data_IF_720059016968
#
_entry.id   IF_720059016968
#
_cell.length_a   1.000
_cell.length_b   1.000
_cell.length_c   1.000
_cell.angle_alpha   90.00
_cell.angle_beta   90.00
_cell.angle_gamma   90.00
#
_symmetry.space_group_name_H-M   'P 1'
#
loop_
_entity.id
_entity.type
_entity.pdbx_description
1 polymer ?
#
# COMPACT_ATOMS: atom_id res chain seq x y z
N UNK A 1 17.15 -68.16 -4.18
CA UNK A 1 16.47 -67.26 -4.95
C UNK A 1 16.98 -66.06 -5.59
N UNK A 2 17.13 -65.54 -7.51
CA UNK A 2 17.29 -64.19 -7.64
C UNK A 2 16.51 -64.47 -8.58
N UNK A 3 15.49 -62.92 -8.81
CA UNK A 3 14.22 -62.94 -9.42
C UNK A 3 14.13 -61.78 -9.90
N UNK A 4 13.77 -61.14 -10.83
CA UNK A 4 13.32 -60.17 -10.80
C UNK A 4 11.45 -59.89 -11.20
N UNK A 5 11.42 -58.87 -10.80
CA UNK A 5 9.97 -59.11 -10.21
C UNK A 5 9.47 -57.80 -10.73
N UNK A 6 8.16 -57.99 -11.81
CA UNK A 6 7.54 -56.79 -12.48
C UNK A 6 6.44 -56.71 -12.15
N UNK A 7 5.58 -55.57 -11.44
CA UNK A 7 4.10 -55.50 -10.73
C UNK A 7 3.60 -54.28 -11.33
N UNK A 8 2.34 -54.70 -12.30
CA UNK A 8 1.60 -53.53 -12.97
C UNK A 8 0.50 -53.27 -12.25
N UNK A 9 0.37 -51.81 -12.37
CA UNK A 9 -0.93 -51.60 -11.36
C UNK A 9 -2.17 -51.94 -11.92
N UNK A 10 -2.59 -52.66 -13.39
CA UNK A 10 -3.55 -53.25 -13.02
C UNK A 10 -3.75 -54.17 -14.11
N UNK A 11 -4.51 -55.38 -13.96
CA UNK A 11 -4.53 -56.54 -14.72
C UNK A 11 -4.93 -56.30 -15.69
N UNK A 12 -4.47 -57.66 -16.67
CA UNK A 12 -5.34 -57.52 -18.07
C UNK A 12 -6.75 -57.05 -18.63
N UNK A 13 -7.65 -57.63 -17.49
CA UNK A 13 -9.01 -57.15 -17.15
C UNK A 13 -9.73 -55.74 -16.55
N UNK A 14 -8.60 -55.39 -16.40
CA UNK A 14 -8.66 -53.70 -15.71
C UNK A 14 -8.40 -53.69 -14.70
N UNK A 15 -8.83 -54.88 -13.54
CA UNK A 15 -9.10 -54.73 -12.70
C UNK A 15 -7.67 -54.76 -11.67
N UNK A 16 -7.90 -53.48 -10.39
CA UNK A 16 -6.53 -53.21 -9.90
C UNK A 16 -6.00 -54.05 -9.09
N UNK A 17 -4.53 -54.09 -9.33
CA UNK A 17 -3.50 -55.19 -8.65
C UNK A 17 -3.51 -54.53 -7.27
N UNK A 18 -3.88 -55.81 -6.21
CA UNK A 18 -3.12 -55.12 -4.48
C UNK A 18 -2.03 -55.56 -4.42
N UNK A 19 -1.24 -56.50 -5.12
CA UNK A 19 0.16 -56.61 -5.05
C UNK A 19 0.89 -55.48 -5.25
N UNK A 20 0.60 -54.75 -6.66
CA UNK A 20 1.31 -53.39 -6.86
C UNK A 20 1.52 -52.18 -5.61
N UNK A 21 0.09 -52.10 -5.33
CA UNK A 21 0.19 -51.26 -4.01
C UNK A 21 0.73 -51.24 -2.93
N UNK A 22 0.42 -52.97 -2.30
CA UNK A 22 1.49 -53.35 -1.15
C UNK A 22 2.87 -53.52 -1.38
N UNK A 23 3.42 -53.30 -2.43
CA UNK A 23 4.96 -52.98 -2.85
C UNK A 23 5.44 -51.86 -3.01
N UNK A 24 4.12 -50.91 -3.28
CA UNK A 24 5.10 -49.42 -3.32
C UNK A 24 4.73 -48.94 -2.01
N UNK A 25 3.61 -49.05 -0.69
CA UNK A 25 3.32 -48.85 -0.04
C UNK A 25 4.42 -49.67 1.13
N UNK A 26 4.63 -50.75 0.94
CA UNK A 26 5.63 -51.65 1.83
C UNK A 26 6.83 -50.68 1.75
N UNK A 27 7.11 -50.59 0.14
CA UNK A 27 9.14 -49.87 -0.28
C UNK A 27 8.92 -48.62 0.92
N UNK A 28 7.59 -47.76 0.97
CA UNK A 28 7.19 -46.35 1.46
C UNK A 28 7.64 -46.43 3.11
N UNK A 29 6.67 -47.18 3.35
CA UNK A 29 6.66 -47.34 4.99
C UNK A 29 7.99 -47.69 5.61
N UNK A 30 8.07 -49.16 4.98
CA UNK A 30 9.03 -49.89 5.59
C UNK A 30 11.13 -49.39 5.30
N UNK A 31 10.88 -48.81 3.79
CA UNK A 31 12.09 -48.26 3.97
C UNK A 31 12.72 -47.05 3.34
N UNK A 32 11.54 -46.34 3.51
CA UNK A 32 11.48 -44.66 3.32
C UNK A 32 12.00 -44.21 1.85
N UNK A 33 11.60 -45.24 0.41
CA UNK A 33 11.49 -45.11 -0.70
C UNK A 33 10.69 -45.40 -1.25
N UNK A 34 10.39 -44.23 -2.37
CA UNK A 34 9.20 -44.45 -3.43
C UNK A 34 9.70 -45.33 -4.73
N UNK A 35 9.10 -46.94 -4.91
CA UNK A 35 9.00 -46.93 -6.11
C UNK A 35 9.14 -45.93 -7.48
N UNK A 36 10.18 -46.58 -8.29
CA UNK A 36 10.04 -45.70 -9.68
C UNK A 36 8.71 -46.80 -10.43
N UNK A 37 7.63 -45.91 -10.69
CA UNK A 37 6.47 -46.52 -11.59
C UNK A 37 6.83 -45.89 -13.13
N UNK A 38 6.51 -46.92 -13.93
CA UNK A 38 6.79 -46.38 -15.44
C UNK A 38 5.73 -46.61 -16.16
N UNK A 39 4.54 -46.04 -16.81
CA UNK A 39 3.56 -46.53 -17.37
C UNK A 39 3.13 -47.51 -17.02
N UNK A 40 2.81 -46.97 -15.28
CA UNK A 40 1.48 -48.20 -14.48
C UNK A 40 2.28 -48.96 -13.94
N UNK A 41 3.96 -49.25 -14.02
CA UNK A 41 5.08 -50.81 -14.11
C UNK A 41 5.82 -49.97 -12.83
N UNK A 42 5.83 -50.83 -12.34
CA UNK A 42 7.53 -51.10 -11.07
C UNK A 42 8.13 -51.87 -11.38
N UNK A 43 9.39 -52.08 -10.92
CA UNK A 43 10.10 -52.85 -11.13
C UNK A 43 10.89 -53.15 -9.86
N UNK A 44 11.18 -54.13 -9.65
CA UNK A 44 12.33 -54.21 -8.37
C UNK A 44 13.08 -56.00 -8.55
N UNK A 45 14.17 -55.70 -7.80
CA UNK A 45 15.25 -57.62 -8.00
C UNK A 45 15.65 -57.40 -6.51
N UNK A 46 14.71 -59.44 -6.01
CA UNK A 46 14.94 -60.26 -5.09
C UNK A 46 16.44 -60.89 -5.15
N UNK A 47 17.54 -61.18 -4.13
CA UNK A 47 18.40 -62.09 -4.27
C UNK A 47 18.86 -62.81 -2.87
N UNK A 48 18.06 -63.58 -2.60
CA UNK A 48 18.39 -64.26 -1.06
C UNK A 48 18.19 -66.00 -1.29
N UNK A 49 18.61 -66.31 -0.04
CA UNK A 49 18.48 -67.31 0.62
C UNK A 49 17.05 -67.59 1.09
N UNK A 50 16.47 -69.31 1.04
CA UNK A 50 15.69 -69.79 1.94
C UNK A 50 15.49 -69.41 3.31
N UNK A 51 14.59 -68.92 4.41
CA UNK A 51 14.89 -68.53 5.81
C UNK A 51 13.85 -68.98 6.97
N UNK A 52 14.20 -70.56 6.95
CA UNK A 52 13.57 -71.28 7.92
C UNK A 52 13.23 -70.70 9.35
N UNK A 53 13.94 -69.62 9.47
CA UNK A 53 13.30 -68.81 10.91
C UNK A 53 12.16 -68.46 10.61
N UNK A 54 11.41 -68.20 9.80
CA UNK A 54 10.04 -67.30 9.67
C UNK A 54 9.18 -68.07 8.86
N UNK A 55 7.80 -69.09 9.69
CA UNK A 55 7.21 -69.86 8.62
C UNK A 55 6.30 -68.37 8.30
N UNK A 56 6.52 -69.00 6.56
CA UNK A 56 5.22 -68.09 5.80
C UNK A 56 3.88 -69.04 5.80
N UNK A 57 2.71 -68.19 6.29
CA UNK A 57 1.10 -68.78 6.39
C UNK A 57 1.09 -69.13 4.93
N UNK A 58 -0.09 -70.06 4.44
CA UNK A 58 -0.73 -70.32 3.38
C UNK A 58 0.47 -70.52 2.43
N UNK A 59 1.38 -71.66 2.35
CA UNK A 59 2.26 -72.20 1.44
C UNK A 59 2.83 -71.28 0.82
N UNK A 60 3.40 -70.82 1.62
CA UNK A 60 4.48 -69.12 0.79
C UNK A 60 5.96 -69.77 1.63
N UNK A 61 6.54 -69.04 0.93
CA UNK A 61 7.87 -69.53 1.10
C UNK A 61 8.66 -68.17 1.53
N UNK A 62 9.91 -67.97 2.70
CA UNK A 62 10.15 -67.51 2.85
C UNK A 62 11.46 -67.44 2.81
N UNK A 63 12.63 -66.03 2.57
CA UNK A 63 14.04 -65.92 2.04
C UNK A 63 14.39 -64.64 2.85
N UNK A 64 15.83 -64.70 3.17
CA UNK A 64 16.53 -63.61 3.44
C UNK A 64 17.51 -63.08 2.77
N UNK A 65 17.79 -62.41 2.25
CA UNK A 65 18.40 -61.57 1.07
C UNK A 65 18.35 -60.01 1.12
N UNK A 66 18.55 -59.36 -0.22
CA UNK A 66 18.56 -58.22 -0.58
C UNK A 66 17.80 -57.88 -1.89
N UNK A 67 17.01 -56.64 -1.33
CA UNK A 67 16.05 -55.99 -2.48
C UNK A 67 16.63 -54.95 -2.92
N UNK A 68 16.25 -54.83 -4.36
CA UNK A 68 16.90 -53.75 -5.47
C UNK A 68 15.72 -52.57 -5.60
N UNK A 69 15.84 -51.45 -5.12
CA UNK A 69 14.67 -50.48 -5.16
C UNK A 69 15.28 -49.58 -6.12
N UNK A 70 15.02 -49.28 -7.10
CA UNK A 70 15.71 -47.65 -7.17
C UNK A 70 16.84 -47.89 -7.95
N UNK A 71 17.49 -49.15 -8.25
CA UNK A 71 18.77 -49.31 -8.54
C UNK A 71 19.99 -48.93 -6.70
N UNK A 72 19.17 -48.30 -5.46
CA UNK A 72 19.55 -48.49 -4.03
C UNK A 72 19.50 -50.27 -3.92
N UNK A 73 20.75 -50.53 -2.93
CA UNK A 73 20.52 -51.84 -2.14
C UNK A 73 19.96 -51.89 -0.88
N UNK A 74 18.98 -52.64 -0.80
CA UNK A 74 18.65 -52.82 1.03
C UNK A 74 19.28 -54.40 1.02
N UNK A 75 19.71 -54.34 2.53
CA UNK A 75 20.27 -55.78 2.51
C UNK A 75 19.26 -56.07 4.08
N UNK A 76 19.32 -57.37 4.63
CA UNK A 76 18.43 -58.27 5.35
C UNK A 76 17.29 -57.93 5.34
N UNK A 77 16.84 -58.44 4.52
CA UNK A 77 15.45 -58.32 3.96
C UNK A 77 14.65 -59.68 4.10
N UNK A 78 13.88 -59.67 4.86
CA UNK A 78 12.81 -60.89 4.65
C UNK A 78 12.43 -60.43 3.73
N UNK A 79 11.59 -61.52 2.77
CA UNK A 79 10.81 -61.44 1.17
C UNK A 79 10.11 -63.03 1.77
N UNK A 80 8.54 -62.46 1.54
CA UNK A 80 7.70 -63.58 1.53
C UNK A 80 7.24 -63.70 -0.08
N UNK A 81 7.04 -64.55 -0.77
CA UNK A 81 6.66 -65.21 -2.02
C UNK A 81 6.00 -66.85 -2.03
N UNK A 82 5.61 -66.33 -3.33
CA UNK A 82 4.42 -67.76 -3.20
C UNK A 82 5.03 -68.55 -4.70
N UNK A 83 5.31 -69.38 -4.48
CA UNK A 83 5.94 -70.35 -6.17
C UNK A 83 4.92 -70.60 -7.19
N UNK A 84 4.96 -70.17 -8.01
CA UNK A 84 4.04 -70.72 -9.42
C UNK A 84 3.79 -71.87 -9.99
N UNK A 85 2.78 -72.64 -10.41
CA UNK A 85 2.99 -73.70 -11.33
C UNK A 85 4.01 -73.77 -12.64
N UNK A 86 4.06 -72.64 -12.85
CA UNK A 86 5.71 -71.94 -14.12
C UNK A 86 6.87 -72.14 -12.88
N UNK A 87 7.33 -72.32 -11.96
CA UNK A 87 8.37 -72.62 -11.50
C UNK A 87 8.95 -71.11 -10.97
N UNK A 88 7.77 -70.15 -11.21
CA UNK A 88 8.35 -68.48 -11.03
C UNK A 88 7.61 -68.00 -9.89
N UNK A 89 8.13 -66.54 -9.35
CA UNK A 89 7.81 -66.29 -7.72
C UNK A 89 6.88 -65.26 -7.59
N UNK A 90 5.55 -65.07 -7.23
CA UNK A 90 4.63 -64.12 -7.15
C UNK A 90 5.45 -63.59 -5.79
N UNK A 91 5.40 -61.92 -5.71
CA UNK A 91 5.38 -61.09 -4.75
C UNK A 91 4.40 -61.19 -3.59
N UNK A 92 4.55 -61.28 -2.47
CA UNK A 92 3.20 -61.05 -1.14
C UNK A 92 3.76 -59.95 -0.10
N UNK A 93 4.97 -59.79 0.40
CA UNK A 93 5.29 -59.12 0.94
C UNK A 93 6.78 -58.96 1.47
N UNK A 94 7.73 -57.90 2.08
CA UNK A 94 9.10 -57.99 2.82
C UNK A 94 8.94 -57.18 3.91
N UNK A 95 10.15 -57.20 4.93
CA UNK A 95 10.34 -56.37 5.72
C UNK A 95 12.21 -56.22 5.43
N UNK A 96 12.62 -55.52 6.28
CA UNK A 96 14.04 -55.55 6.79
C UNK A 96 13.82 -56.53 8.41
N UNK A 97 14.78 -57.19 8.72
CA UNK A 97 15.34 -58.10 9.66
C UNK A 97 15.45 -57.04 11.01
N UNK A 98 15.77 -56.54 10.89
CA UNK A 98 16.09 -54.92 11.96
C UNK A 98 14.88 -54.69 12.32
N UNK A 99 13.53 -54.57 11.85
CA UNK A 99 12.24 -54.36 12.29
C UNK A 99 11.28 -55.30 13.47
N UNK A 100 11.21 -55.33 14.28
CA UNK A 100 10.78 -55.98 15.47
C UNK A 100 9.67 -57.34 14.76
N UNK A 101 10.02 -58.50 15.27
CA UNK A 101 9.52 -59.80 14.87
C UNK A 101 7.60 -59.35 14.90
N UNK A 102 6.94 -58.49 15.53
CA UNK A 102 5.81 -58.59 15.05
C UNK A 102 5.25 -57.96 13.65
N UNK A 103 6.35 -57.56 13.51
CA UNK A 103 6.27 -56.52 12.15
C UNK A 103 5.66 -57.54 10.98
N UNK A 104 5.51 -58.87 10.94
CA UNK A 104 4.60 -59.85 10.53
C UNK A 104 3.22 -59.55 10.38
N UNK A 105 2.79 -59.58 10.94
CA UNK A 105 1.42 -58.70 10.86
C UNK A 105 1.07 -57.49 9.91
N UNK A 106 1.41 -57.94 8.94
CA UNK A 106 1.05 -57.22 7.55
C UNK A 106 0.65 -55.41 7.90
N UNK A 107 1.17 -54.60 8.28
CA UNK A 107 0.43 -53.41 8.97
C UNK A 107 0.18 -52.28 7.72
N UNK A 108 0.60 -52.40 6.68
CA UNK A 108 0.58 -51.79 5.26
C UNK A 108 -0.63 -51.95 4.53
N UNK A 109 -1.47 -53.03 5.32
CA UNK A 109 -2.91 -53.08 4.91
C UNK A 109 -3.95 -52.20 4.79
N UNK A 110 -4.03 -51.16 6.10
CA UNK A 110 -4.68 -49.81 5.54
C UNK A 110 -4.74 -49.09 4.39
N UNK A 111 -3.48 -48.83 3.80
CA UNK A 111 -2.78 -47.98 3.22
C UNK A 111 -3.47 -48.49 1.82
N UNK A 112 -3.06 -50.32 1.39
CA UNK A 112 -3.61 -50.69 0.20
C UNK A 112 -4.36 -50.41 0.17
N UNK A 113 -5.45 -51.03 1.13
CA UNK A 113 -7.18 -51.13 1.15
C UNK A 113 -7.31 -49.35 0.29
N UNK A 114 -7.04 -48.36 0.99
CA UNK A 114 -7.36 -46.97 0.81
C UNK A 114 -7.05 -46.73 -1.01
N UNK A 115 -5.82 -47.27 -1.37
CA UNK A 115 -5.71 -47.25 -2.82
C UNK A 115 -6.69 -48.11 -3.50
N UNK A 116 -7.10 -49.35 -3.34
CA UNK A 116 -7.74 -50.18 -4.03
C UNK A 116 -9.34 -50.04 -4.00
N UNK A 117 -9.72 -48.92 -3.05
CA UNK A 117 -10.93 -48.20 -2.99
C UNK A 117 -10.94 -47.31 -3.61
N UNK A 118 -9.75 -46.40 -4.37
CA UNK A 118 -9.20 -45.15 -5.07
C UNK A 118 -9.64 -44.45 -4.63
N UNK A 119 -8.69 -44.29 -3.45
CA UNK A 119 -8.79 -42.97 -2.30
C UNK A 119 -7.12 -43.11 -2.13
N UNK A 120 -6.00 -43.21 -2.89
CA UNK A 120 -4.95 -43.74 -2.15
C UNK A 120 -4.08 -42.64 -1.33
N UNK A 121 -3.46 -43.03 -0.35
CA UNK A 121 -3.06 -42.04 0.45
C UNK A 121 -1.89 -41.72 -0.07
N UNK A 122 -1.86 -40.55 0.08
CA UNK A 122 -0.51 -39.76 -0.73
C UNK A 122 1.10 -40.51 -0.25
N UNK A 123 1.65 -41.22 -1.42
CA UNK A 123 3.01 -41.95 -0.60
C UNK A 123 4.09 -41.32 -0.53
N UNK A 124 3.67 -40.10 -0.95
CA UNK A 124 5.28 -39.25 -0.27
C UNK A 124 5.57 -39.22 0.90
N UNK A 125 4.24 -38.89 1.73
CA UNK A 125 3.96 -38.56 3.04
C UNK A 125 3.89 -40.12 3.62
N UNK A 126 3.42 -41.22 3.14
CA UNK A 126 4.32 -42.28 3.82
C UNK A 126 5.43 -42.57 3.79
N UNK A 127 6.23 -42.39 2.32
CA UNK A 127 8.02 -42.64 2.31
C UNK A 127 8.73 -41.69 3.53
N UNK A 128 8.42 -40.65 3.81
CA UNK A 128 8.89 -38.85 4.49
C UNK A 128 8.14 -39.14 6.04
N UNK A 129 7.16 -38.87 6.13
CA UNK A 129 6.67 -38.64 7.48
C UNK A 129 6.12 -40.01 7.93
N UNK A 130 5.47 -41.39 7.33
CA UNK A 130 5.02 -42.27 8.37
C UNK A 130 5.95 -43.05 8.34
N UNK A 131 7.04 -43.09 7.57
CA UNK A 131 8.99 -43.49 7.73
C UNK A 131 9.17 -43.47 8.93
N UNK A 132 9.18 -42.14 9.19
CA UNK A 132 10.33 -41.70 10.62
C UNK A 132 9.25 -42.23 11.21
N UNK A 133 7.97 -41.70 11.55
CA UNK A 133 7.44 -42.34 13.13
C UNK A 133 7.83 -44.14 12.94
N UNK A 134 7.64 -44.77 11.89
CA UNK A 134 7.35 -46.30 11.62
C UNK A 134 9.00 -46.70 12.08
N UNK A 135 9.93 -45.87 12.10
CA UNK A 135 11.58 -46.43 11.97
C UNK A 135 11.42 -46.11 13.53
N UNK A 136 11.02 -45.10 14.38
CA UNK A 136 10.83 -45.20 15.78
C UNK A 136 10.06 -46.29 16.93
N UNK A 137 9.01 -46.58 16.16
CA UNK A 137 8.12 -47.94 16.15
C UNK A 137 7.68 -48.24 15.51
N UNK A 138 8.01 -50.10 15.09
CA UNK A 138 7.50 -50.49 13.85
C UNK A 138 6.44 -51.63 14.31
N UNK A 139 6.10 -51.17 15.51
CA UNK A 139 4.78 -51.58 15.93
C UNK A 139 3.68 -51.24 15.89
N UNK A 140 3.56 -49.72 15.07
CA UNK A 140 2.28 -49.06 15.05
C UNK A 140 1.77 -49.09 13.93
N UNK A 141 0.32 -49.39 13.70
CA UNK A 141 -0.46 -49.16 12.89
C UNK A 141 -0.46 -48.25 11.99
N UNK A 142 -0.28 -48.31 10.71
CA UNK A 142 -0.33 -47.35 9.07
C UNK A 142 -2.10 -46.13 9.77
N UNK A 143 -3.29 -46.74 9.88
CA UNK A 143 -4.06 -46.38 10.54
C UNK A 143 -3.64 -45.18 11.81
N UNK A 144 -3.22 -45.48 12.49
CA UNK A 144 -2.52 -44.70 13.82
C UNK A 144 -2.12 -43.36 13.26
N UNK A 145 -0.62 -44.34 12.23
CA UNK A 145 0.04 -42.61 11.91
C UNK A 145 -0.27 -41.86 10.62
N UNK A 146 -1.64 -42.38 9.95
CA UNK A 146 -2.39 -41.49 9.31
C UNK A 146 -3.31 -40.73 10.17
N UNK A 147 -3.80 -41.22 11.06
CA UNK A 147 -4.55 -40.30 12.30
C UNK A 147 -3.60 -38.84 12.87
N UNK A 148 -2.33 -39.86 12.87
CA UNK A 148 -1.73 -38.58 13.79
C UNK A 148 -0.97 -37.27 12.80
N UNK A 149 -0.80 -37.91 11.46
CA UNK A 149 -0.10 -37.07 10.55
C UNK A 149 -1.31 -35.55 10.00
N UNK A 150 -2.80 -36.71 9.79
CA UNK A 150 -3.84 -35.47 9.52
C UNK A 150 -4.10 -34.83 10.59
N UNK A 151 -3.63 -35.21 11.84
CA UNK A 151 -4.48 -34.45 13.25
C UNK A 151 -3.41 -33.19 13.59
N UNK A 152 -1.66 -33.30 12.84
CA UNK A 152 -0.86 -32.40 12.46
C UNK A 152 -1.26 -31.41 11.28
N UNK A 153 -1.29 -32.15 10.22
CA UNK A 153 -1.84 -31.24 9.95
C UNK A 153 -2.87 -30.10 9.88
N UNK A 154 -3.80 -30.38 10.29
CA UNK A 154 -4.63 -29.85 11.02
C UNK A 154 -4.69 -28.52 11.86
N UNK A 155 -4.10 -28.81 12.61
CA UNK A 155 -3.55 -27.83 13.46
C UNK A 155 -2.61 -26.97 12.73
N UNK A 156 -1.67 -27.28 11.69
CA UNK A 156 -0.69 -26.49 11.21
C UNK A 156 -2.24 -25.68 10.45
N UNK A 157 -2.92 -25.76 9.50
CA UNK A 157 -3.51 -25.11 8.83
C UNK A 157 -4.60 -24.07 9.77
N UNK A 158 -5.01 -24.66 11.15
CA UNK A 158 -5.86 -23.84 11.87
C UNK A 158 -5.13 -22.75 12.04
N UNK A 159 -3.76 -22.74 13.06
CA UNK A 159 -2.84 -21.71 13.39
C UNK A 159 -2.91 -20.97 12.12
N UNK A 160 -2.38 -21.44 10.70
CA UNK A 160 -2.58 -20.45 10.07
C UNK A 160 -3.56 -19.64 9.58
N UNK A 161 -4.71 -20.10 9.45
CA UNK A 161 -6.26 -19.86 9.55
C UNK A 161 -6.27 -18.48 10.61
N UNK A 162 -5.85 -18.63 11.98
CA UNK A 162 -6.21 -17.93 13.27
C UNK A 162 -4.89 -16.54 12.51
N UNK A 163 -3.74 -16.51 12.34
CA UNK A 163 -2.79 -15.44 11.85
C UNK A 163 -3.40 -14.78 10.55
N UNK A 164 -3.52 -15.59 9.57
CA UNK A 164 -4.32 -15.03 8.59
C UNK A 164 -5.48 -14.43 8.70
N UNK A 165 -6.44 -14.35 9.98
CA UNK A 165 -7.37 -13.86 10.80
C UNK A 165 -6.97 -11.64 11.04
N UNK A 166 -5.83 -12.38 12.04
CA UNK A 166 -5.69 -11.47 12.41
C UNK A 166 -4.69 -10.55 11.46
N UNK A 167 -3.95 -10.66 10.49
CA UNK A 167 -3.52 -9.89 9.39
C UNK A 167 -5.05 -8.98 8.93
N UNK A 168 -6.01 -9.61 8.90
CA UNK A 168 -6.76 -8.86 7.69
C UNK A 168 -7.58 -7.61 8.75
N UNK A 169 -8.09 -8.05 10.05
CA UNK A 169 -8.64 -7.48 11.23
C UNK A 169 -8.10 -6.15 11.12
N UNK A 170 -5.86 -6.08 11.32
CA UNK A 170 -5.15 -4.99 11.47
C UNK A 170 -5.34 -4.36 9.85
N UNK A 171 -5.31 -4.95 9.07
CA UNK A 171 -5.44 -4.60 7.76
C UNK A 171 -6.85 -3.44 7.25
N UNK A 172 -7.77 -4.30 7.70
CA UNK A 172 -9.21 -3.22 7.79
C UNK A 172 -9.10 -2.18 8.78
N UNK A 173 -8.23 -2.27 9.97
CA UNK A 173 -8.37 -1.44 10.66
C UNK A 173 -7.57 0.09 10.25
N UNK A 174 -6.13 -0.27 9.48
CA UNK A 174 -5.47 0.93 9.01
C UNK A 174 -6.14 1.50 7.64
N UNK A 175 -6.94 0.43 6.90
CA UNK A 175 -7.78 1.49 5.90
C UNK A 175 -9.08 2.01 6.40
N UNK A 176 -9.66 1.57 7.47
CA UNK A 176 -10.77 2.61 8.00
C UNK A 176 -9.76 3.98 8.84
N UNK A 177 -8.59 3.92 9.09
CA UNK A 177 -7.54 4.69 9.24
C UNK A 177 -7.30 6.43 8.47
N UNK A 178 -6.77 5.18 7.04
CA UNK A 178 -6.17 6.11 6.16
C UNK A 178 -7.80 6.41 5.33
N UNK A 179 -9.01 6.00 5.40
CA UNK A 179 -10.24 6.59 4.64
C UNK A 179 -10.80 8.14 5.34
N UNK A 180 -10.57 7.80 6.90
CA UNK A 180 -10.91 9.07 7.87
C UNK A 180 -10.21 9.58 7.49
N UNK A 181 -8.71 9.73 7.67
CA UNK A 181 -7.28 10.74 6.98
C UNK A 181 -7.82 11.40 5.54
N UNK A 182 -8.31 10.96 5.18
CA UNK A 182 -8.00 11.22 3.36
C UNK A 182 -9.76 12.12 3.70
N UNK A 183 -10.76 11.89 4.32
CA UNK A 183 -11.97 12.46 4.18
C UNK A 183 -11.47 13.68 5.64
N UNK A 184 -10.98 13.84 6.32
CA UNK A 184 -10.36 15.14 6.86
C UNK A 184 -9.47 16.50 6.17
N UNK A 185 -8.77 15.37 5.23
CA UNK A 185 -7.79 16.36 4.45
C UNK A 185 -8.47 16.82 2.92
N UNK A 186 -9.01 16.45 2.79
CA UNK A 186 -10.45 16.97 1.83
C UNK A 186 -11.27 17.98 2.37
N UNK A 187 -11.78 17.81 3.76
CA UNK A 187 -12.22 19.13 4.53
C UNK A 187 -11.70 19.96 4.72
N UNK A 188 -10.80 19.85 5.13
CA UNK A 188 -9.53 20.86 5.27
C UNK A 188 -9.52 21.62 3.53
N UNK A 189 -8.80 20.94 2.54
CA UNK A 189 -9.04 21.19 1.29
C UNK A 189 -9.93 22.33 0.91
N UNK A 190 -11.32 22.05 1.10
CA UNK A 190 -12.73 22.49 0.66
C UNK A 190 -12.47 24.21 1.57
N UNK A 191 -12.52 24.18 2.72
CA UNK A 191 -12.64 25.37 3.77
C UNK A 191 -11.26 25.80 3.22
N UNK A 192 -10.13 25.49 3.19
CA UNK A 192 -9.11 26.33 2.28
C UNK A 192 -9.66 27.34 0.87
N UNK A 193 -10.16 26.77 -0.25
CA UNK A 193 -10.70 26.98 -1.19
C UNK A 193 -11.64 28.17 -1.21
N UNK A 194 -12.56 27.76 -0.11
CA UNK A 194 -13.83 28.62 0.09
C UNK A 194 -12.76 30.34 0.69
N UNK A 195 -12.06 30.02 2.01
CA UNK A 195 -11.39 30.92 2.71
C UNK A 195 -10.35 32.15 1.17
N UNK A 196 -9.75 31.20 0.15
CA UNK A 196 -9.14 31.79 -0.72
C UNK A 196 -9.67 32.69 -1.73
N UNK A 197 -11.25 32.31 -1.93
CA UNK A 197 -12.19 32.61 -3.08
C UNK A 197 -12.86 33.88 -1.85
N UNK A 198 -12.88 33.93 -0.52
CA UNK A 198 -13.21 35.24 0.16
C UNK A 198 -12.36 36.09 -0.27
N UNK A 199 -11.05 35.63 0.25
CA UNK A 199 -10.28 36.85 0.15
C UNK A 199 -9.85 37.64 -1.60
N UNK A 200 -9.82 36.71 -3.03
CA UNK A 200 -10.34 37.32 -3.82
C UNK A 200 -11.40 38.17 -4.12
N UNK A 201 -12.23 37.62 -3.17
CA UNK A 201 -13.31 38.92 -3.32
C UNK A 201 -13.16 40.53 -3.00
N UNK A 202 -12.71 40.00 -1.67
CA UNK A 202 -12.26 41.15 -1.11
C UNK A 202 -11.38 42.10 -1.82
N UNK A 203 -10.28 41.59 -2.50
CA UNK A 203 -9.29 42.15 -2.78
C UNK A 203 -9.43 42.79 -4.13
N UNK A 204 -10.59 41.97 -5.07
CA UNK A 204 -11.27 42.55 -6.00
C UNK A 204 -11.87 43.89 -5.65
N UNK A 205 -13.06 43.69 -4.70
CA UNK A 205 -13.55 45.03 -4.01
C UNK A 205 -12.91 46.11 -3.52
N UNK A 206 -11.61 45.75 -3.16
CA UNK A 206 -10.96 46.97 -2.51
C UNK A 206 -9.86 47.59 -4.04
N UNK A 207 -9.69 47.09 -5.04
CA UNK A 207 -9.59 47.49 -5.75
C UNK A 207 -10.11 48.26 -6.66
N UNK A 208 -11.78 47.85 -6.57
CA UNK A 208 -12.77 48.62 -7.36
C UNK A 208 -12.52 49.68 -7.08
N UNK A 209 -12.70 49.95 -5.78
CA UNK A 209 -12.90 51.31 -4.91
C UNK A 209 -11.37 52.24 -4.41
N UNK A 210 -10.39 51.79 -4.87
CA UNK A 210 -9.50 52.38 -4.67
C UNK A 210 -9.08 53.31 -6.17
N UNK A 211 -9.92 52.48 -7.35
CA UNK A 211 -9.71 53.02 -8.66
C UNK A 211 -10.91 53.95 -9.28
N UNK A 212 -11.81 53.79 -8.11
CA UNK A 212 -12.92 54.58 -8.04
C UNK A 212 -12.41 56.16 -7.59
N UNK A 213 -12.00 56.11 -6.02
CA UNK A 213 -11.17 57.06 -5.85
C UNK A 213 -10.39 57.73 -6.42
N UNK A 214 -9.31 56.97 -7.22
CA UNK A 214 -8.59 57.48 -7.88
C UNK A 214 -9.08 58.78 -9.30
N UNK A 215 -10.08 57.90 -9.55
CA UNK A 215 -10.95 58.60 -10.46
C UNK A 215 -12.06 59.76 -10.16
N UNK A 216 -12.23 60.00 -8.99
CA UNK A 216 -13.07 61.23 -7.81
C UNK A 216 -11.80 62.12 -7.86
N UNK A 217 -10.41 61.72 -7.54
CA UNK A 217 -9.46 62.62 -7.29
C UNK A 217 -8.80 63.30 -8.78
N UNK A 218 -8.44 62.61 -9.40
CA UNK A 218 -8.42 63.20 -11.00
C UNK A 218 -9.46 64.25 -11.39
N UNK A 219 -10.48 63.54 -11.32
CA UNK A 219 -12.30 64.82 -11.48
C UNK A 219 -11.77 66.02 -10.90
N UNK A 220 -11.25 66.11 -9.58
CA UNK A 220 -11.58 67.42 -8.36
C UNK A 220 -10.20 67.80 -9.00
N UNK A 221 -9.06 67.33 -9.02
CA UNK A 221 -8.00 68.26 -9.36
C UNK A 221 -7.96 68.38 -10.63
N UNK A 222 -8.52 68.23 -11.74
CA UNK A 222 -9.07 69.02 -13.07
C UNK A 222 -10.06 70.32 -12.77
N UNK A 223 -10.70 70.38 -12.13
CA UNK A 223 -12.10 71.32 -11.51
C UNK A 223 -10.93 72.16 -10.89
N UNK A 224 -10.35 72.06 -9.48
CA UNK A 224 -9.47 72.68 -9.10
C UNK A 224 -8.06 73.55 -9.89
N UNK A 225 -7.70 73.24 -10.46
CA UNK A 225 -6.61 73.87 -11.53
C UNK A 225 -7.17 74.80 -12.59
N UNK A 226 -6.09 75.41 -12.31
CA UNK A 226 -5.99 77.27 -12.68
C UNK A 226 -4.85 76.84 -13.58
N UNK A 227 -4.87 77.67 -14.92
CA UNK A 227 -4.14 77.38 -16.00
C UNK A 227 -3.14 78.61 -16.02
N UNK A 228 -2.08 79.40 -16.25
CA UNK A 228 -1.61 80.06 -15.63
C UNK A 228 -1.14 80.83 -17.08
N UNK A 229 -1.23 82.21 -16.86
CA UNK A 229 -1.56 83.18 -18.47
C UNK A 229 -0.10 82.57 -18.98
N UNK A 230 -0.33 83.46 -20.30
CA UNK A 230 0.72 83.07 -21.77
C UNK A 230 1.89 84.73 -20.67
N UNK A 231 3.21 83.90 -20.96
CA UNK A 231 4.43 84.61 -20.25
C UNK A 231 4.29 84.70 -18.76
N UNK A 232 3.46 83.63 -17.67
CA UNK A 232 3.86 83.92 -16.50
C UNK A 232 5.06 82.52 -16.31
N UNK A 233 5.75 83.18 -15.21
CA UNK A 233 6.95 82.48 -14.82
C UNK A 233 5.82 81.62 -13.15
N UNK A 234 6.18 80.11 -13.52
CA UNK A 234 5.68 79.68 -12.37
C UNK A 234 6.43 79.12 -11.71
N UNK A 235 6.05 79.35 -10.06
CA UNK A 235 7.01 79.29 -8.99
C UNK A 235 6.76 77.91 -8.60
N UNK A 236 6.93 76.96 -8.12
CA UNK A 236 6.40 75.91 -7.92
C UNK A 236 7.83 75.78 -6.27
N UNK A 237 6.75 75.35 -4.81
CA UNK A 237 7.06 75.53 -4.00
C UNK A 237 7.93 74.05 -3.48
N UNK A 238 8.89 74.42 -2.67
CA UNK A 238 8.95 72.93 -1.87
C UNK A 238 7.78 71.37 -1.27
N UNK A 239 8.19 70.25 -1.57
CA UNK A 239 7.60 69.64 -0.91
C UNK A 239 7.30 69.38 0.58
N UNK A 240 6.03 69.89 1.11
CA UNK A 240 5.48 69.84 2.57
C UNK A 240 4.89 69.26 2.87
N UNK A 241 4.44 68.59 3.70
CA UNK A 241 2.93 68.01 3.81
C UNK A 241 1.47 68.57 4.27
N UNK A 242 0.73 68.74 4.04
CA UNK A 242 -0.58 69.08 4.51
C UNK A 242 -1.19 69.03 5.42
N UNK A 243 -1.22 69.79 6.79
CA UNK A 243 -1.60 68.97 8.15
C UNK A 243 -3.11 69.10 7.83
N UNK A 244 -3.59 70.23 7.17
CA UNK A 244 -5.45 70.43 7.10
C UNK A 244 -5.79 71.48 6.20
N UNK A 245 -7.29 70.89 5.23
CA UNK A 245 -7.44 72.05 4.04
C UNK A 245 -8.89 72.26 4.80
N UNK A 246 -8.93 74.00 4.65
CA UNK A 246 -10.19 74.66 5.15
C UNK A 246 -10.55 75.53 4.65
N UNK A 247 -11.84 76.03 4.70
CA UNK A 247 -12.65 77.11 4.60
C UNK A 247 -12.30 78.17 5.65
N UNK A 248 -11.41 79.38 5.24
CA UNK A 248 -10.98 80.37 5.66
C UNK A 248 -11.56 81.81 4.87
N UNK A 249 -11.22 83.14 5.35
CA UNK A 249 -11.06 84.20 5.04
C UNK A 249 -10.20 85.37 5.02
N UNK A 250 -9.67 85.47 3.64
CA UNK A 250 -7.92 86.11 3.31
C UNK A 250 -8.28 87.50 2.35
N UNK A 251 -7.46 88.27 2.57
CA UNK A 251 -6.87 89.68 1.65
C UNK A 251 -7.51 90.29 1.92
N UNK A 252 -7.32 91.22 1.10
CA UNK A 252 -7.90 92.96 1.02
C UNK A 252 -9.56 93.24 1.60
N UNK A 253 -10.48 92.15 1.17
CA UNK A 253 -11.87 92.38 1.20
C UNK A 253 -12.20 91.18 2.46
N UNK A 254 -11.93 89.96 3.14
CA UNK A 254 -12.23 89.47 3.62
C UNK A 254 -13.11 88.29 2.74
N UNK A 255 -12.54 88.08 1.83
CA UNK A 255 -12.50 87.08 0.95
C UNK A 255 -13.07 85.64 1.42
N UNK A 256 -13.57 85.06 0.94
CA UNK A 256 -13.42 83.35 1.23
C UNK A 256 -12.37 82.65 0.30
N UNK A 257 -11.74 82.18 1.21
CA UNK A 257 -10.16 81.89 0.37
C UNK A 257 -10.50 79.73 1.04
N UNK A 258 -9.47 79.33 0.32
CA UNK A 258 -9.05 77.60 0.85
C UNK A 258 -8.20 78.15 1.61
N UNK A 259 -7.64 77.73 3.03
CA UNK A 259 -6.15 78.10 3.69
C UNK A 259 -5.95 76.56 4.00
N UNK A 260 -4.82 76.06 3.21
CA UNK A 260 -4.06 75.13 3.54
C UNK A 260 -2.98 75.26 5.13
N UNK A 261 -2.62 74.33 6.21
CA UNK A 261 -2.02 74.59 7.00
C UNK A 261 -1.00 73.40 6.58
N UNK A 262 0.22 73.79 6.79
CA UNK A 262 1.55 73.13 6.38
C UNK A 262 2.38 72.61 7.66
N UNK A 263 3.15 71.39 7.42
CA UNK A 263 3.29 70.72 9.27
C UNK A 263 4.74 71.35 9.28
N UNK A 264 5.34 72.56 8.79
CA UNK A 264 6.11 73.54 9.14
C UNK A 264 5.84 74.95 10.30
N UNK A 265 4.23 74.84 10.14
CA UNK A 265 3.52 75.87 10.53
C UNK A 265 2.65 77.13 9.94
N UNK A 266 3.52 76.58 8.85
CA UNK A 266 3.06 78.53 7.27
C UNK A 266 1.82 77.64 7.24
N UNK A 267 1.26 78.49 7.16
CA UNK A 267 -0.60 78.81 5.94
C UNK A 267 -0.20 79.32 4.52
N UNK A 268 -0.57 78.87 3.41
CA UNK A 268 -0.89 79.06 2.01
C UNK A 268 -2.37 79.41 1.82
N UNK A 269 -3.00 80.48 1.00
CA UNK A 269 -4.09 81.03 1.12
C UNK A 269 -4.49 80.97 -0.25
N UNK A 270 -5.94 80.47 -1.43
CA UNK A 270 -6.10 80.97 -2.45
C UNK A 270 -7.73 81.45 -2.18
N UNK A 271 -7.71 82.39 -2.73
CA UNK A 271 -9.37 83.63 -2.64
C UNK A 271 -9.79 83.65 -3.36
N UNK A 272 -9.58 82.83 -4.57
CA UNK A 272 -10.28 83.08 -6.54
C UNK A 272 -11.55 82.07 -6.31
N UNK A 273 -12.64 83.31 -6.59
CA UNK A 273 -14.15 82.98 -6.07
C UNK A 273 -14.55 81.63 -7.22
N UNK A 274 -14.29 81.67 -8.45
CA UNK A 274 -14.29 80.74 -9.39
C UNK A 274 -13.79 78.97 -8.92
N UNK A 275 -14.73 78.10 -8.85
CA UNK A 275 -14.28 76.91 -8.77
C UNK A 275 -13.55 76.28 -7.30
N UNK A 276 -13.86 77.73 -6.27
CA UNK A 276 -13.37 77.13 -4.86
C UNK A 276 -14.13 76.25 -3.83
N UNK A 277 -14.99 75.96 -4.34
CA UNK A 277 -16.02 74.15 -3.47
C UNK A 277 -15.01 73.59 -3.69
N UNK A 278 -14.76 73.13 -5.30
CA UNK A 278 -13.49 72.36 -6.04
C UNK A 278 -12.21 71.72 -5.29
N UNK A 279 -11.75 73.60 -4.87
CA UNK A 279 -10.44 73.55 -4.46
C UNK A 279 -9.93 72.97 -3.77
N UNK A 280 -11.56 73.28 -2.17
CA UNK A 280 -11.41 72.91 -1.29
C UNK A 280 -11.63 71.33 -0.94
N UNK A 281 -12.22 71.01 -1.91
CA UNK A 281 -12.51 69.46 -2.17
C UNK A 281 -11.35 68.70 -2.45
N UNK A 282 -10.68 69.16 -3.23
CA UNK A 282 -9.26 68.82 -3.76
C UNK A 282 -8.28 69.09 -2.42
N UNK A 283 -7.96 69.89 -2.12
CA UNK A 283 -7.43 70.51 -1.00
C UNK A 283 -7.73 69.45 0.07
N UNK A 284 -8.63 68.82 0.61
CA UNK A 284 -8.77 67.87 1.80
C UNK A 284 -8.98 66.63 1.44
N UNK A 285 -9.22 65.97 0.32
CA UNK A 285 -8.99 65.17 0.00
C UNK A 285 -7.27 64.80 0.04
N UNK A 286 -6.13 65.71 -0.18
CA UNK A 286 -4.64 65.78 0.30
C UNK A 286 -4.46 65.97 1.34
N UNK A 287 -5.36 65.98 2.58
CA UNK A 287 -4.91 66.21 3.67
C UNK A 287 -3.46 64.93 4.29
N UNK A 288 -3.18 65.19 5.25
CA UNK A 288 -2.18 64.10 5.26
C UNK A 288 -0.60 63.71 4.72
N UNK A 289 -0.97 64.01 3.12
CA UNK A 289 0.04 63.98 1.71
C UNK A 289 0.96 65.06 1.72
N UNK A 290 2.11 64.66 1.31
CA UNK A 290 3.08 65.80 0.96
C UNK A 290 2.70 66.51 -0.58
N UNK A 291 2.49 67.24 -0.21
CA UNK A 291 2.23 68.37 -1.52
C UNK A 291 3.42 69.52 -1.74
N UNK A 292 3.48 69.88 -3.02
CA UNK A 292 3.61 71.34 -3.63
C UNK A 292 2.65 72.13 -3.95
N UNK A 293 2.56 73.31 -3.84
CA UNK A 293 1.64 74.67 -4.32
C UNK A 293 2.48 75.41 -5.52
N UNK A 294 2.17 75.72 -6.08
CA UNK A 294 2.42 76.58 -7.21
C UNK A 294 1.92 78.27 -7.10
N UNK A 295 2.75 79.39 -7.45
CA UNK A 295 2.12 80.61 -7.51
C UNK A 295 2.84 81.30 -8.75
N UNK A 296 2.07 81.98 -9.21
CA UNK A 296 2.26 83.70 -10.24
C UNK A 296 1.60 84.48 -10.09
N UNK A 297 2.08 85.39 -11.01
CA UNK A 297 1.54 86.41 -11.07
C UNK A 297 1.97 87.73 -9.81
N UNK A 298 3.23 87.37 -9.29
CA UNK A 298 3.87 88.12 -8.41
C UNK A 298 3.62 88.39 -7.08
N UNK A 299 2.52 86.98 -6.95
CA UNK A 299 2.31 86.88 -5.29
C UNK A 299 3.11 85.84 -4.57
N UNK A 300 3.38 86.14 -3.11
CA UNK A 300 4.05 85.49 -2.04
C UNK A 300 3.91 84.44 -1.95
N UNK A 301 4.67 83.62 -2.81
CA UNK A 301 4.10 81.71 -2.61
C UNK A 301 4.45 81.10 -1.47
N UNK A 302 5.17 82.11 -0.22
CA UNK A 302 4.88 81.64 1.40
C UNK A 302 3.76 81.71 1.69
N UNK A 303 2.85 82.90 0.96
CA UNK A 303 1.62 83.25 1.88
C UNK A 303 0.29 83.02 0.93
N UNK A 304 0.79 82.22 -0.54
CA UNK A 304 -0.40 82.27 -1.70
C UNK A 304 -0.27 80.94 -2.22
N UNK A 305 -1.00 80.09 -3.14
CA UNK A 305 -0.87 79.14 -3.96
C UNK A 305 -1.78 79.65 -4.81
N UNK A 306 -1.80 79.19 -6.38
CA UNK A 306 -3.04 78.86 -7.30
C UNK A 306 -3.28 77.67 -7.05
N UNK A 307 -2.44 76.58 -7.40
CA UNK A 307 -2.56 75.40 -7.73
C UNK A 307 -1.86 74.76 -6.53
N UNK A 308 -2.55 72.81 -5.99
CA UNK A 308 -1.64 71.83 -5.41
C UNK A 308 -1.46 71.05 -6.20
N UNK A 309 -0.73 70.25 -6.01
CA UNK A 309 0.03 68.58 -6.34
C UNK A 309 0.53 68.15 -5.27
N UNK A 310 -0.27 66.89 -5.30
CA UNK A 310 0.26 65.91 -4.72
C UNK A 310 1.62 65.37 -5.21
N UNK A 311 3.12 65.10 -4.26
CA UNK A 311 4.59 65.50 -4.69
C UNK A 311 4.77 63.65 -4.16
#
# INVERSE_FOLDING_TARGET
MRESFRLYNHFRDGSINRRYHKFLYTAALRLGVIPKVVSGVTEFLFEGQPYVEIDAHNGNESFLGSLRVNGELFRDIVFIAKMKTTGRYDFITFWPVVQHPDAHKSYTDPLVDTAMDGTPFDIEVVADKMHKHFAENAGVSPATLMKLIYEDANESIRAAAEKLGTLLDEALEISKQESERANREKDRADKLAIDAEGFKQDAELQRKRSTELEKENEELRKAAYIAPPPNEQLVVSEKIKLVRAFEGVQGKFNQRAVVLEMSDGTTRSNNWARGLDERLAYAKSLEGHYITTDVWGGYDGKKWYKNIYQA
#
